data_IF_731052668323
#
_entry.id   IF_731052668323
#
_cell.length_a   1.000
_cell.length_b   1.000
_cell.length_c   1.000
_cell.angle_alpha   90.00
_cell.angle_beta   90.00
_cell.angle_gamma   90.00
#
_symmetry.space_group_name_H-M   'P 1'
#
loop_
_entity.id
_entity.type
_entity.pdbx_description
1 polymer ?
#
# COMPACT_ATOMS: atom_id res chain seq x y z
N UNK A 1 19.82 15.24 14.70
CA UNK A 1 19.19 14.38 14.39
C UNK A 1 18.36 13.38 15.20
N UNK A 2 17.23 13.13 14.50
CA UNK A 2 16.64 12.09 15.59
C UNK A 2 16.58 10.62 15.48
N UNK A 3 16.03 10.27 16.10
CA UNK A 3 16.80 8.58 16.78
C UNK A 3 15.90 7.78 15.41
N UNK A 4 14.76 8.31 15.42
CA UNK A 4 14.05 7.24 14.65
C UNK A 4 14.55 7.75 12.78
N UNK A 5 15.01 8.60 12.82
CA UNK A 5 15.03 9.44 11.19
C UNK A 5 16.85 8.48 11.25
N UNK A 6 17.69 8.57 11.87
CA UNK A 6 18.77 7.84 11.78
C UNK A 6 18.43 6.13 11.91
N UNK A 7 17.67 5.79 12.35
CA UNK A 7 17.28 4.38 12.29
C UNK A 7 17.08 4.14 10.93
N UNK A 8 15.90 4.76 10.38
CA UNK A 8 15.75 4.39 8.61
C UNK A 8 17.00 4.64 7.85
N UNK A 9 18.11 5.59 8.37
CA UNK A 9 19.12 5.96 7.50
C UNK A 9 19.94 4.70 7.42
N UNK A 10 20.35 3.95 8.86
CA UNK A 10 20.80 3.12 8.76
C UNK A 10 20.12 1.90 8.19
N UNK A 11 18.93 1.73 8.24
CA UNK A 11 18.22 0.65 7.74
C UNK A 11 18.39 0.33 5.78
N UNK A 12 18.12 1.63 5.67
CA UNK A 12 18.35 2.12 3.97
C UNK A 12 19.72 1.87 3.65
N UNK A 13 21.12 1.87 4.59
CA UNK A 13 21.81 1.48 3.86
C UNK A 13 22.39 0.25 4.42
N UNK A 14 22.32 -0.20 5.26
CA UNK A 14 22.25 -1.87 4.96
C UNK A 14 21.48 -2.58 4.15
N UNK A 15 20.60 -2.15 3.73
CA UNK A 15 19.85 -2.90 2.63
C UNK A 15 20.64 -2.29 0.99
N UNK A 16 21.26 -1.44 1.26
CA UNK A 16 22.30 -1.21 0.16
C UNK A 16 23.82 -1.94 0.10
N UNK A 17 24.48 -2.12 0.99
CA UNK A 17 24.96 -3.03 1.62
C UNK A 17 25.02 -4.36 1.11
N UNK A 18 23.52 -4.93 1.60
CA UNK A 18 23.01 -6.38 1.18
C UNK A 18 22.89 -6.72 -0.16
N UNK A 19 23.03 -5.67 -1.20
CA UNK A 19 22.47 -5.11 -2.71
C UNK A 19 23.84 -5.32 -2.87
N UNK A 20 25.14 -5.34 -2.66
CA UNK A 20 26.02 -5.03 -3.02
C UNK A 20 26.78 -3.15 -3.57
N UNK A 21 26.12 -2.52 -2.78
CA UNK A 21 26.14 -1.23 -3.13
C UNK A 21 26.59 -0.73 -2.22
N UNK A 22 27.46 0.89 -1.97
CA UNK A 22 27.85 1.97 -0.73
C UNK A 22 27.58 2.72 -1.40
N UNK A 23 26.26 2.99 -0.95
CA UNK A 23 25.46 4.31 -1.62
C UNK A 23 26.53 5.59 0.10
N UNK A 24 27.48 5.25 0.80
CA UNK A 24 28.21 5.84 1.87
C UNK A 24 28.08 7.91 1.85
N UNK A 25 28.99 8.08 0.74
CA UNK A 25 29.05 9.72 0.30
C UNK A 25 27.47 10.22 -0.12
N UNK A 26 26.80 9.38 -0.82
CA UNK A 26 25.42 9.84 -1.31
C UNK A 26 24.58 10.35 -0.15
N UNK A 27 24.90 9.11 0.63
CA UNK A 27 23.74 9.17 2.23
C UNK A 27 24.26 10.71 2.54
N UNK A 28 25.99 10.76 2.84
CA UNK A 28 26.75 12.19 3.60
C UNK A 28 26.44 13.04 2.92
N UNK A 29 26.20 13.15 1.64
CA UNK A 29 26.06 14.76 1.29
C UNK A 29 24.78 15.16 1.43
N UNK A 30 23.53 14.26 1.85
CA UNK A 30 22.50 15.31 2.28
C UNK A 30 22.24 15.72 3.55
N UNK A 31 23.30 15.34 4.25
CA UNK A 31 23.21 16.12 5.64
C UNK A 31 24.48 17.18 5.83
N UNK A 32 23.93 17.90 7.14
CA UNK A 32 25.03 19.11 7.48
C UNK A 32 26.36 18.79 7.82
N UNK A 33 27.33 19.43 7.84
CA UNK A 33 28.81 19.15 8.49
C UNK A 33 28.77 18.55 10.20
N UNK A 34 28.01 18.59 10.58
CA UNK A 34 27.93 18.82 11.95
C UNK A 34 27.05 17.81 12.74
N UNK A 35 26.37 16.83 11.14
CA UNK A 35 25.78 15.61 11.64
C UNK A 35 26.36 14.24 10.93
N UNK A 36 26.98 14.85 9.85
CA UNK A 36 28.26 14.02 9.13
C UNK A 36 29.28 12.76 10.05
N UNK A 37 30.12 13.51 10.88
CA UNK A 37 30.55 12.84 11.32
C UNK A 37 30.31 11.78 12.43
N UNK A 38 29.06 11.77 12.80
CA UNK A 38 28.71 11.15 14.14
C UNK A 38 27.81 9.83 13.28
N UNK A 39 27.29 10.45 11.76
CA UNK A 39 26.43 9.47 10.88
C UNK A 39 27.69 8.62 9.66
N UNK A 40 28.84 9.18 9.98
CA UNK A 40 30.09 8.57 9.29
C UNK A 40 30.18 7.16 9.41
N UNK A 41 30.56 7.73 10.97
CA UNK A 41 30.91 6.25 11.91
C UNK A 41 30.42 5.26 12.27
N UNK A 42 28.60 5.57 12.35
CA UNK A 42 27.94 4.31 11.88
C UNK A 42 28.11 3.59 11.10
N UNK A 43 27.98 4.77 9.99
CA UNK A 43 27.79 3.80 8.21
C UNK A 43 29.28 2.88 8.27
N UNK A 44 30.61 3.65 8.55
CA UNK A 44 31.62 2.57 8.70
C UNK A 44 31.16 1.55 9.54
N UNK A 45 30.58 1.27 10.86
CA UNK A 45 30.45 0.04 11.41
C UNK A 45 29.77 -0.97 10.92
N UNK A 46 28.15 -0.32 10.11
CA UNK A 46 28.11 -1.18 9.33
C UNK A 46 28.20 -1.85 8.30
N UNK A 47 29.34 -1.41 7.77
CA UNK A 47 30.41 -1.62 6.68
C UNK A 47 30.99 -3.25 7.05
N UNK A 48 31.66 -2.40 8.31
CA UNK A 48 32.74 -3.52 8.82
C UNK A 48 31.73 -4.91 9.34
N UNK A 49 30.72 -4.46 9.73
CA UNK A 49 29.57 -5.70 10.46
C UNK A 49 29.13 -6.56 9.38
N UNK A 50 29.04 -6.03 7.89
CA UNK A 50 28.73 -6.16 6.61
C UNK A 50 29.67 -7.07 6.07
N UNK A 51 31.32 -7.08 6.00
CA UNK A 51 32.01 -7.58 5.65
C UNK A 51 32.71 -8.37 6.89
N UNK A 52 31.97 -8.46 7.90
CA UNK A 52 32.47 -9.63 8.88
C UNK A 52 31.39 -10.79 9.29
N UNK A 53 30.39 -10.58 8.15
CA UNK A 53 29.41 -11.90 8.51
C UNK A 53 29.67 -12.16 7.19
N UNK A 54 29.05 -13.97 7.89
CA UNK A 54 29.28 -14.80 6.35
C UNK A 54 27.64 -14.81 5.66
N UNK A 55 27.40 -15.01 4.73
CA UNK A 55 25.98 -15.29 4.83
C UNK A 55 25.65 -16.89 4.77
N UNK A 56 24.45 -17.08 5.45
CA UNK A 56 24.15 -17.77 5.66
C UNK A 56 23.15 -18.67 4.93
N UNK A 57 23.22 -19.91 3.72
CA UNK A 57 22.23 -20.14 3.08
C UNK A 57 21.05 -20.33 3.68
N UNK A 58 20.08 -20.23 3.45
CA UNK A 58 18.64 -20.44 4.10
C UNK A 58 18.17 -22.35 3.64
N UNK A 59 17.73 -23.28 4.58
CA UNK A 59 17.52 -24.46 4.78
C UNK A 59 16.07 -24.61 3.16
N UNK A 60 16.45 -25.73 2.55
CA UNK A 60 14.99 -25.98 1.55
C UNK A 60 13.64 -25.75 2.40
N UNK A 61 13.38 -26.56 3.46
CA UNK A 61 12.02 -26.24 4.01
C UNK A 61 12.00 -24.75 4.41
N UNK A 62 12.44 -24.18 5.00
CA UNK A 62 12.99 -22.27 4.81
C UNK A 62 12.19 -21.87 3.46
N UNK A 63 12.37 -22.21 2.41
CA UNK A 63 12.39 -21.57 1.29
C UNK A 63 10.87 -22.41 0.82
N UNK A 64 10.40 -23.70 1.28
CA UNK A 64 9.54 -24.07 0.85
C UNK A 64 8.11 -23.49 1.67
N UNK A 65 8.09 -23.60 2.75
CA UNK A 65 7.28 -22.64 3.88
C UNK A 65 6.80 -20.95 3.55
N UNK A 66 8.17 -20.37 3.12
CA UNK A 66 7.94 -18.89 2.58
C UNK A 66 7.39 -19.29 1.43
N UNK A 67 7.31 -19.56 0.51
CA UNK A 67 6.64 -19.95 -0.50
C UNK A 67 5.36 -20.14 -1.00
N UNK A 68 4.81 -21.32 -0.03
CA UNK A 68 3.63 -21.42 0.52
C UNK A 68 3.21 -20.51 1.31
N UNK A 69 3.20 -19.76 2.24
CA UNK A 69 2.72 -18.62 2.56
C UNK A 69 2.99 -17.28 2.27
N UNK A 70 3.88 -16.98 1.63
CA UNK A 70 3.72 -15.84 0.10
C UNK A 70 2.35 -15.99 -0.73
N UNK A 71 2.91 -17.25 -1.38
CA UNK A 71 1.28 -17.65 -2.24
C UNK A 71 0.21 -17.47 -1.51
N UNK A 72 -0.06 -18.03 -0.39
CA UNK A 72 -1.71 -17.91 0.42
C UNK A 72 -1.88 -16.09 0.87
N UNK A 73 -0.59 -15.46 0.90
CA UNK A 73 -1.05 -14.05 1.34
C UNK A 73 -1.67 -13.64 0.14
N UNK A 74 -0.59 -13.55 -1.17
CA UNK A 74 -1.11 -13.13 -2.50
C UNK A 74 -2.68 -13.34 -3.25
N UNK A 75 -2.93 -14.97 -2.90
CA UNK A 75 -4.36 -15.20 -3.09
C UNK A 75 -5.10 -15.01 -2.04
N UNK A 76 -5.09 -14.62 -0.91
CA UNK A 76 -5.74 -13.64 0.03
C UNK A 76 -6.19 -12.32 -0.34
N UNK A 77 -5.28 -11.82 -1.16
CA UNK A 77 -5.32 -10.19 -1.44
C UNK A 77 -6.10 -10.18 -2.68
N UNK A 78 -6.00 -11.26 -3.48
CA UNK A 78 -6.36 -11.41 -4.51
C UNK A 78 -7.93 -11.68 -4.72
N UNK A 79 -8.22 -12.32 -3.80
CA UNK A 79 -9.65 -12.77 -3.15
C UNK A 79 -10.88 -11.48 -2.60
N UNK A 80 -9.86 -10.87 -1.70
CA UNK A 80 -10.18 -9.25 -0.85
C UNK A 80 -10.79 -8.45 -1.63
N UNK A 81 -9.91 -8.25 -3.14
CA UNK A 81 -9.73 -7.33 -3.96
C UNK A 81 -10.99 -7.94 -5.24
N UNK A 82 -11.03 -8.84 -5.65
CA UNK A 82 -11.93 -9.24 -6.23
C UNK A 82 -13.76 -9.20 -5.53
N UNK A 83 -13.42 -9.53 -4.26
CA UNK A 83 -14.58 -9.56 -3.19
C UNK A 83 -15.14 -7.47 -3.27
N UNK A 84 -14.11 -6.65 -3.00
CA UNK A 84 -14.53 -5.30 -3.40
C UNK A 84 -14.84 -4.74 -4.30
N UNK A 85 -14.34 -5.57 -5.22
CA UNK A 85 -15.36 -5.44 -6.85
C UNK A 85 -16.51 -5.62 -7.43
N UNK A 86 -16.86 -6.93 -7.05
CA UNK A 86 -18.25 -7.37 -6.64
C UNK A 86 -19.37 -6.22 -5.96
N UNK A 87 -18.84 -5.79 -4.60
CA UNK A 87 -19.81 -5.38 -4.01
C UNK A 87 -19.86 -4.13 -4.31
N UNK A 88 -18.63 -3.25 -5.28
CA UNK A 88 -18.98 -1.57 -5.93
C UNK A 88 -19.76 -2.09 -7.28
N UNK A 89 -19.85 -3.06 -7.85
CA UNK A 89 -20.32 -3.37 -8.70
C UNK A 89 -21.68 -3.50 -8.51
N UNK A 90 -22.50 -3.97 -7.66
CA UNK A 90 -23.87 -4.66 -6.75
C UNK A 90 -24.34 -2.83 -6.49
N UNK A 91 -23.28 -2.23 -5.83
CA UNK A 91 -23.89 -1.03 -5.70
C UNK A 91 -24.38 0.10 -6.82
N UNK A 92 -23.66 -0.32 -7.67
CA UNK A 92 -23.59 0.51 -8.99
C UNK A 92 -24.65 0.05 -9.37
N UNK A 93 -24.96 -0.98 -10.11
CA UNK A 93 -26.83 -1.42 -10.86
C UNK A 93 -27.25 -1.28 -9.93
N UNK A 94 -27.58 -1.05 -8.31
CA UNK A 94 -28.55 -0.23 -7.35
C UNK A 94 -29.37 0.57 -7.70
N UNK A 95 -28.05 1.27 -7.78
CA UNK A 95 -28.03 3.20 -8.33
C UNK A 95 -28.79 3.58 -9.23
N UNK A 96 -28.49 2.40 -10.46
CA UNK A 96 -29.01 2.84 -11.59
C UNK A 96 -30.60 2.47 -11.66
N UNK A 97 -31.09 1.25 -10.96
CA UNK A 97 -32.25 0.61 -10.93
C UNK A 97 -33.11 1.56 -9.87
N UNK A 98 -32.70 2.31 -8.88
CA UNK A 98 -33.44 2.89 -8.06
C UNK A 98 -33.55 4.22 -8.97
N UNK A 99 -32.18 4.89 -9.36
CA UNK A 99 -32.67 6.30 -10.26
C UNK A 99 -33.89 6.27 -11.70
N UNK A 100 -33.79 4.82 -12.43
CA UNK A 100 -35.29 4.83 -12.93
C UNK A 100 -36.36 4.98 -12.78
N UNK A 101 -36.31 3.87 -11.61
CA UNK A 101 -37.55 4.18 -10.60
C UNK A 101 -38.23 5.24 -9.90
N UNK A 102 -37.02 6.22 -9.45
CA UNK A 102 -37.33 7.27 -9.18
C UNK A 102 -37.92 8.25 -10.18
N UNK A 103 -37.30 8.38 -11.57
CA UNK A 103 -38.01 8.67 -12.16
C UNK A 103 -39.27 8.94 -12.41
N UNK A 104 -39.37 7.40 -12.79
CA UNK A 104 -41.15 6.87 -13.57
C UNK A 104 -42.21 7.10 -12.27
N UNK A 105 -41.77 7.36 -11.25
CA UNK A 105 -42.51 7.43 -9.94
C UNK A 105 -42.55 8.74 -9.97
N UNK A 106 -42.28 9.68 -10.12
CA UNK A 106 -42.21 11.28 -10.14
C UNK A 106 -43.12 11.65 -11.36
N UNK A 107 -43.14 10.97 -12.44
CA UNK A 107 -43.14 11.00 -14.11
C UNK A 107 -45.36 10.70 -13.47
N UNK A 108 -44.99 9.50 -12.70
CA UNK A 108 -46.84 9.21 -12.42
C UNK A 108 -47.26 10.20 -11.72
N UNK A 109 -46.44 10.56 -10.24
CA UNK A 109 -47.05 11.57 -9.63
C UNK A 109 -47.09 12.64 -9.97
N UNK A 110 -46.67 13.26 -10.97
CA UNK A 110 -47.43 14.66 -11.45
C UNK A 110 -48.77 14.51 -12.24
N UNK A 111 -48.52 13.18 -13.54
CA UNK A 111 -50.00 13.05 -14.03
C UNK A 111 -50.98 12.68 -13.57
N UNK A 112 -50.81 11.57 -12.05
CA UNK A 112 -51.88 11.72 -11.42
C UNK A 112 -52.18 12.94 -10.79
N UNK A 113 -51.37 13.97 -10.25
CA UNK A 113 -51.92 15.61 -9.83
C UNK A 113 -52.07 16.39 -11.06
N UNK A 114 -51.93 16.27 -11.76
CA UNK A 114 -52.39 16.97 -13.31
C UNK A 114 -54.13 16.38 -13.46
N UNK A 115 -54.69 15.05 -13.53
CA UNK A 115 -55.70 14.75 -13.57
C UNK A 115 -56.63 14.83 -12.85
N UNK A 116 -56.36 15.02 -11.36
CA UNK A 116 -56.77 15.74 -10.02
C UNK A 116 -57.47 16.76 -10.33
N UNK A 117 -56.28 17.53 -11.03
CA UNK A 117 -56.70 19.62 -11.11
C UNK A 117 -57.83 19.63 -12.18
N UNK A 118 -57.72 19.01 -13.35
CA UNK A 118 -59.13 18.98 -14.53
C UNK A 118 -60.65 17.81 -14.11
N UNK A 119 -60.39 17.43 -12.93
CA UNK A 119 -61.60 16.67 -12.85
C UNK A 119 -62.40 17.48 -11.85
N UNK A 120 -62.42 18.48 -11.65
CA UNK A 120 -63.33 19.65 -10.54
C UNK A 120 -63.78 20.55 -11.41
N UNK A 121 -64.75 20.11 -12.47
CA UNK A 121 -65.46 21.33 -13.03
C UNK A 121 -66.50 20.92 -14.03
#
# INVERSE_FOLDING_TARGET
>A
MDERLLAEILAEHADALSRGEDDTEAILARYPVEERARLESLLRLSRMLRASLVPVEPSAAFLRDLGESLSQVALARGRDLARRTQQTILIAVAAIVGSLLSLIGLIALLTRRRKSVLGSH
#
